data_IF_982318552215
#
_entry.id   IF_982318552215
#
_cell.length_a   1.000
_cell.length_b   1.000
_cell.length_c   1.000
_cell.angle_alpha   90.00
_cell.angle_beta   90.00
_cell.angle_gamma   90.00
#
_symmetry.space_group_name_H-M   'P 1'
#
loop_
_entity.id
_entity.type
_entity.pdbx_description
1 polymer ?
#
# COMPACT_ATOMS: atom_id res chain seq x y z
N UNK A 1 -2.69 -10.96 55.81
CA UNK A 1 -3.52 -12.10 55.03
C UNK A 1 -4.42 -12.67 56.22
N UNK A 2 -4.86 -12.81 56.83
CA UNK A 2 -5.21 -13.79 57.93
C UNK A 2 -6.97 -13.70 58.22
N UNK A 3 -7.75 -12.48 57.20
CA UNK A 3 -8.88 -12.43 57.25
C UNK A 3 -9.39 -13.38 56.27
N UNK A 4 -8.96 -13.50 54.87
CA UNK A 4 -9.05 -14.23 53.53
C UNK A 4 -9.54 -15.91 53.89
N UNK A 5 -8.42 -16.70 54.52
CA UNK A 5 -8.83 -17.69 54.93
C UNK A 5 -10.16 -18.26 55.81
N UNK A 6 -10.83 -17.40 56.31
CA UNK A 6 -12.19 -17.59 56.56
C UNK A 6 -13.19 -17.70 55.36
N UNK A 7 -13.10 -17.31 54.45
CA UNK A 7 -14.13 -16.91 53.06
C UNK A 7 -13.86 -18.03 52.10
N UNK A 8 -12.42 -18.75 51.92
CA UNK A 8 -12.28 -19.44 51.47
C UNK A 8 -12.62 -21.23 51.74
N UNK A 9 -13.65 -21.22 50.66
CA UNK A 9 -13.93 -23.29 50.72
C UNK A 9 -12.78 -23.82 50.65
N UNK A 10 -12.82 -24.75 51.46
CA UNK A 10 -11.35 -25.43 51.54
C UNK A 10 -11.51 -26.88 50.24
N UNK A 11 -10.47 -27.80 50.22
CA UNK A 11 -10.86 -28.96 49.39
C UNK A 11 -11.87 -29.75 50.42
N UNK A 12 -11.09 -29.88 51.29
CA UNK A 12 -12.73 -30.60 52.75
C UNK A 12 -13.66 -30.45 52.61
N UNK A 13 -14.21 -28.61 52.89
CA UNK A 13 -15.22 -28.05 52.26
C UNK A 13 -16.09 -28.54 51.08
N UNK A 14 -15.53 -28.15 50.21
CA UNK A 14 -16.04 -28.56 48.62
C UNK A 14 -16.64 -30.20 47.93
N UNK A 15 -15.45 -30.77 48.61
CA UNK A 15 -16.04 -32.31 48.86
C UNK A 15 -17.13 -32.90 49.73
N UNK A 16 -17.12 -32.27 50.80
CA UNK A 16 -18.45 -32.24 51.92
C UNK A 16 -19.60 -31.78 51.35
N UNK A 17 -19.33 -30.28 50.52
CA UNK A 17 -20.82 -29.89 50.24
C UNK A 17 -21.35 -30.28 48.87
N UNK A 18 -20.35 -30.54 48.04
CA UNK A 18 -20.65 -30.95 46.42
C UNK A 18 -20.60 -32.39 45.92
N UNK A 19 -19.86 -33.27 46.92
CA UNK A 19 -19.60 -34.74 46.53
C UNK A 19 -19.20 -34.93 45.08
N UNK A 20 -17.99 -34.00 44.88
CA UNK A 20 -17.09 -34.32 44.06
C UNK A 20 -15.64 -33.95 44.55
N UNK A 21 -13.88 -34.89 44.14
CA UNK A 21 -13.18 -34.32 44.37
C UNK A 21 -12.46 -33.01 43.35
N UNK A 22 -12.31 -31.83 44.19
CA UNK A 22 -11.35 -31.55 43.08
C UNK A 22 -9.90 -31.83 42.94
N UNK A 23 -9.77 -32.95 41.77
CA UNK A 23 -7.97 -33.22 41.65
C UNK A 23 -7.43 -31.67 40.89
N UNK A 24 -6.29 -31.45 41.95
CA UNK A 24 -5.65 -30.20 41.16
C UNK A 24 -5.13 -30.48 39.89
N UNK A 25 -4.60 -29.28 39.21
CA UNK A 25 -4.03 -30.19 37.70
C UNK A 25 -2.60 -30.36 37.72
N UNK A 26 -1.95 -30.90 38.68
CA UNK A 26 -1.07 -31.49 38.81
C UNK A 26 -1.14 -32.95 38.61
N UNK A 27 -2.72 -33.36 38.77
CA UNK A 27 -3.13 -35.01 39.48
C UNK A 27 -3.58 -35.67 37.81
N UNK A 28 -3.93 -34.89 37.32
CA UNK A 28 -4.47 -35.43 35.64
C UNK A 28 -3.20 -35.67 34.71
N UNK A 29 -3.81 -36.68 33.64
CA UNK A 29 -2.52 -36.85 32.35
C UNK A 29 -2.61 -35.59 31.83
N UNK A 30 -1.21 -35.64 30.95
CA UNK A 30 -1.16 -34.48 29.63
C UNK A 30 -2.50 -34.84 28.57
N UNK A 31 -2.53 -36.23 28.83
CA UNK A 31 -3.60 -36.65 27.61
C UNK A 31 -5.06 -35.88 28.04
N UNK A 32 -5.55 -36.34 29.30
CA UNK A 32 -6.51 -35.86 30.02
C UNK A 32 -6.71 -33.61 30.15
N UNK A 33 -5.29 -33.99 30.61
CA UNK A 33 -5.48 -31.91 30.51
C UNK A 33 -5.97 -31.82 29.00
N UNK A 34 -4.93 -32.22 27.96
CA UNK A 34 -4.85 -31.90 26.64
C UNK A 34 -7.09 -31.86 26.10
N UNK A 35 -7.52 -33.38 26.71
CA UNK A 35 -8.70 -33.41 26.73
C UNK A 35 -9.44 -31.92 26.78
N UNK A 36 -9.32 -31.73 28.53
CA UNK A 36 -9.91 -30.35 29.24
C UNK A 36 -10.09 -29.08 28.49
N UNK A 37 -8.65 -28.99 27.64
CA UNK A 37 -8.64 -28.15 26.47
C UNK A 37 -9.36 -27.72 26.14
N UNK A 38 -10.02 -28.65 25.32
CA UNK A 38 -11.58 -28.35 24.32
C UNK A 38 -12.73 -28.26 25.46
N UNK A 39 -12.95 -27.67 26.48
CA UNK A 39 -14.01 -27.77 27.28
C UNK A 39 -13.96 -25.88 27.05
N UNK A 40 -12.86 -24.70 26.40
CA UNK A 40 -12.79 -23.80 26.28
C UNK A 40 -12.54 -23.22 24.69
N UNK A 41 -13.42 -21.97 24.54
CA UNK A 41 -13.93 -21.97 23.28
C UNK A 41 -12.40 -21.43 22.19
N UNK A 42 -11.62 -20.74 23.17
CA UNK A 42 -10.57 -20.36 22.95
C UNK A 42 -8.91 -20.51 23.67
N UNK A 43 -7.69 -20.47 23.27
CA UNK A 43 -6.52 -21.34 23.96
C UNK A 43 -5.95 -19.66 24.06
N UNK A 44 -4.69 -19.73 25.29
CA UNK A 44 -3.91 -18.76 24.91
C UNK A 44 -2.97 -19.17 23.89
N UNK A 45 -2.05 -18.58 23.33
CA UNK A 45 -1.19 -18.53 22.29
C UNK A 45 -0.25 -19.02 23.43
N UNK A 46 0.52 -19.56 24.52
CA UNK A 46 1.18 -20.07 24.84
C UNK A 46 0.44 -22.09 25.01
N UNK A 47 -0.30 -22.16 24.76
CA UNK A 47 -1.24 -23.60 24.92
C UNK A 47 -0.99 -23.66 23.54
N UNK A 48 -1.49 -23.28 22.65
CA UNK A 48 -1.26 -23.00 21.19
C UNK A 48 -0.07 -23.39 21.03
N UNK A 49 1.34 -22.77 21.39
CA UNK A 49 2.74 -22.75 20.88
C UNK A 49 3.51 -23.97 21.12
N UNK A 50 2.82 -24.53 22.60
CA UNK A 50 3.10 -25.52 23.39
C UNK A 50 2.51 -26.93 23.01
N UNK A 51 1.30 -26.94 22.26
CA UNK A 51 0.94 -28.02 21.62
C UNK A 51 1.39 -28.15 20.05
N UNK A 52 1.63 -26.88 19.05
CA UNK A 52 2.57 -27.39 18.30
C UNK A 52 3.60 -27.83 18.23
N UNK A 53 4.62 -27.66 19.29
CA UNK A 53 5.82 -28.44 19.55
C UNK A 53 5.95 -29.69 20.20
N UNK A 54 4.46 -30.12 20.37
CA UNK A 54 4.11 -31.80 21.18
C UNK A 54 4.78 -31.84 22.83
N UNK A 55 4.78 -29.83 23.42
CA UNK A 55 5.09 -29.81 24.24
C UNK A 55 3.82 -30.06 25.59
N UNK A 56 3.88 -30.39 26.89
CA UNK A 56 2.71 -30.26 28.24
C UNK A 56 2.91 -29.32 28.38
N UNK A 57 1.09 -28.18 27.72
CA UNK A 57 1.01 -26.90 27.85
C UNK A 57 1.09 -26.64 29.47
N UNK A 58 0.93 -27.29 30.64
CA UNK A 58 0.72 -26.57 31.68
C UNK A 58 2.16 -26.63 32.48
N UNK A 59 3.64 -26.63 31.35
CA UNK A 59 5.74 -26.64 31.72
C UNK A 59 5.53 -25.61 31.22
N UNK A 60 4.78 -24.11 31.14
CA UNK A 60 4.61 -22.72 30.73
C UNK A 60 6.27 -22.11 30.41
N UNK A 61 6.66 -21.87 31.86
CA UNK A 61 8.41 -21.49 32.22
C UNK A 61 9.45 -22.45 31.38
N UNK A 62 9.48 -23.49 30.92
CA UNK A 62 9.56 -24.83 30.79
C UNK A 62 10.02 -24.51 28.91
N UNK A 63 8.34 -24.45 28.53
CA UNK A 63 8.45 -24.06 26.94
C UNK A 63 8.54 -22.99 26.25
N UNK A 64 8.75 -21.94 26.97
CA UNK A 64 9.16 -20.71 26.66
C UNK A 64 11.34 -20.82 26.12
N UNK A 65 11.67 -21.78 26.63
CA UNK A 65 13.69 -22.15 26.65
C UNK A 65 13.19 -23.10 25.39
N UNK A 66 12.39 -23.41 24.84
CA UNK A 66 12.41 -24.34 23.27
C UNK A 66 12.69 -23.69 21.94
N UNK A 67 13.90 -23.77 21.39
CA UNK A 67 14.50 -23.35 20.76
C UNK A 67 13.49 -22.67 19.42
N UNK A 68 12.54 -23.65 19.35
CA UNK A 68 11.34 -22.97 18.01
C UNK A 68 10.09 -22.30 18.88
N UNK A 69 10.29 -22.01 20.01
CA UNK A 69 9.33 -21.06 21.19
C UNK A 69 9.13 -19.80 20.50
N UNK A 70 10.10 -19.17 20.48
CA UNK A 70 10.32 -17.66 19.84
C UNK A 70 9.64 -17.29 18.32
N UNK A 71 10.29 -18.82 17.89
CA UNK A 71 10.12 -18.60 16.21
C UNK A 71 8.50 -18.69 15.67
N UNK A 72 7.76 -19.55 16.25
CA UNK A 72 6.65 -19.78 16.57
C UNK A 72 5.65 -18.68 17.00
N UNK A 73 6.06 -18.39 17.99
CA UNK A 73 5.17 -16.81 18.89
C UNK A 73 5.12 -15.95 17.64
N UNK A 74 6.54 -15.40 17.31
CA UNK A 74 6.74 -13.88 16.52
C UNK A 74 5.85 -14.29 14.97
N UNK A 75 5.85 -15.80 15.09
CA UNK A 75 5.09 -16.17 13.34
C UNK A 75 3.52 -15.63 13.71
N UNK A 76 3.15 -16.96 14.63
CA UNK A 76 1.71 -16.01 15.07
C UNK A 76 1.57 -14.73 15.50
N UNK A 77 2.38 -14.17 15.96
CA UNK A 77 1.69 -12.67 16.37
C UNK A 77 2.01 -12.00 15.06
N UNK A 78 3.12 -12.08 14.06
CA UNK A 78 2.89 -11.02 12.96
C UNK A 78 1.61 -11.32 12.44
N UNK A 79 1.05 -12.74 12.04
CA UNK A 79 0.21 -13.06 11.41
C UNK A 79 -1.45 -12.51 11.77
N UNK A 80 -1.19 -12.49 13.26
CA UNK A 80 -2.33 -11.80 14.36
C UNK A 80 -2.32 -10.06 13.70
N UNK A 81 -1.09 -9.52 14.15
CA UNK A 81 -0.91 -8.17 13.51
C UNK A 81 -1.46 -7.46 11.76
N UNK A 82 -1.26 -8.35 11.06
CA UNK A 82 -1.56 -8.46 9.47
C UNK A 82 -2.90 -8.64 9.41
N UNK A 83 -4.21 -9.59 10.32
CA UNK A 83 -5.21 -9.72 10.24
C UNK A 83 -5.00 -11.20 9.78
N UNK A 84 -4.38 -12.03 9.42
CA UNK A 84 -4.35 -13.35 8.77
C UNK A 84 -4.83 -14.55 10.20
N UNK A 85 -5.09 -13.84 11.38
CA UNK A 85 -5.07 -14.92 12.04
C UNK A 85 -6.22 -14.24 13.25
N UNK A 86 -7.48 -14.41 12.86
CA UNK A 86 -8.61 -13.51 14.09
C UNK A 86 -8.19 -14.45 15.24
N UNK A 87 -8.27 -13.53 16.45
CA UNK A 87 -8.01 -13.36 18.05
C UNK A 87 -8.80 -12.95 18.60
N UNK A 88 -9.15 -12.89 19.77
CA UNK A 88 -9.27 -12.14 20.99
C UNK A 88 -8.04 -12.10 21.70
N UNK A 89 -8.15 -10.13 22.17
CA UNK A 89 -7.12 -9.89 23.15
C UNK A 89 -8.03 -10.12 24.62
N UNK A 90 -7.64 -10.58 25.44
CA UNK A 90 -7.49 -10.62 27.09
C UNK A 90 -7.11 -9.57 27.93
N UNK A 91 -8.01 -8.35 27.99
CA UNK A 91 -7.72 -7.08 28.44
C UNK A 91 -7.53 -7.45 30.50
N UNK A 92 -6.56 -6.60 31.28
CA UNK A 92 -6.98 -6.92 32.48
C UNK A 92 -7.65 -6.00 32.96
N UNK A 93 -8.63 -5.90 34.51
CA UNK A 93 -9.42 -5.14 34.82
C UNK A 93 -8.95 -3.54 34.70
N UNK A 94 -7.51 -2.94 33.85
CA UNK A 94 -7.12 -1.77 33.68
C UNK A 94 -7.11 -1.59 32.37
N UNK A 95 -7.87 -2.49 31.44
CA UNK A 95 -7.17 -2.50 29.91
C UNK A 95 -6.12 -2.50 29.44
N UNK A 96 -5.16 -2.94 30.12
CA UNK A 96 -3.29 -3.27 30.00
C UNK A 96 -3.55 -4.77 29.29
N UNK A 97 -2.83 -5.03 27.78
CA UNK A 97 -2.31 -5.92 27.03
C UNK A 97 -1.01 -6.65 27.41
N UNK A 98 -1.29 -7.60 27.92
CA UNK A 98 0.23 -8.24 28.10
C UNK A 98 0.71 -9.64 26.97
N UNK A 99 1.80 -9.75 27.54
CA UNK A 99 2.28 -10.39 26.12
C UNK A 99 2.01 -11.99 25.58
N UNK A 100 0.76 -12.48 26.96
CA UNK A 100 -0.16 -13.39 26.79
C UNK A 100 -1.60 -13.58 26.76
N UNK A 101 -1.74 -12.65 26.22
CA UNK A 101 -3.36 -11.99 26.14
C UNK A 101 -3.84 -12.24 25.10
N UNK A 102 -3.44 -12.93 23.81
CA UNK A 102 -3.48 -13.49 22.53
C UNK A 102 -4.64 -14.78 23.17
N UNK A 103 -5.64 -14.87 22.69
CA UNK A 103 -6.62 -16.01 22.84
C UNK A 103 -7.25 -16.50 21.23
N UNK A 104 -7.15 -17.11 21.04
CA UNK A 104 -6.70 -18.13 19.48
C UNK A 104 -7.80 -19.73 19.55
N UNK A 105 -9.24 -18.97 18.95
CA UNK A 105 -10.07 -20.24 18.63
C UNK A 105 -9.43 -21.36 17.73
N UNK A 106 -10.42 -22.29 18.55
CA UNK A 106 -9.89 -24.08 18.13
C UNK A 106 -9.34 -24.15 16.65
N UNK A 107 -10.57 -23.64 16.33
CA UNK A 107 -10.78 -23.90 14.68
C UNK A 107 -9.09 -22.56 13.71
N UNK A 108 -9.28 -22.01 14.06
CA UNK A 108 -7.90 -21.66 13.88
C UNK A 108 -6.79 -22.00 13.94
N UNK A 109 -6.61 -22.51 15.24
CA UNK A 109 -5.61 -22.57 15.76
C UNK A 109 -4.95 -24.02 14.96
N UNK A 110 -5.73 -24.89 14.52
CA UNK A 110 -5.84 -26.26 13.95
C UNK A 110 -5.71 -26.18 12.56
N UNK A 111 -6.22 -25.00 11.78
CA UNK A 111 -6.22 -24.79 10.16
C UNK A 111 -4.94 -24.28 10.25
N UNK A 112 -3.96 -22.94 11.11
CA UNK A 112 -2.99 -22.65 11.31
C UNK A 112 -1.72 -23.99 11.53
N UNK A 113 -1.81 -25.19 12.19
CA UNK A 113 -1.28 -26.03 12.60
C UNK A 113 -1.42 -27.32 11.26
N UNK A 114 -2.38 -27.55 10.43
CA UNK A 114 -2.69 -28.16 9.32
C UNK A 114 -2.01 -27.37 8.25
N UNK A 115 -1.79 -26.16 7.81
CA UNK A 115 -1.06 -25.19 6.80
C UNK A 115 0.42 -25.12 6.69
N UNK A 116 0.87 -25.24 8.34
CA UNK A 116 2.34 -25.55 8.73
C UNK A 116 2.78 -26.58 8.77
N UNK A 117 2.38 -27.41 9.05
CA UNK A 117 2.97 -29.22 9.41
C UNK A 117 2.78 -29.21 10.28
N UNK A 118 2.17 -28.32 11.80
CA UNK A 118 2.63 -28.37 13.07
C UNK A 118 1.97 -29.07 13.63
N UNK A 119 1.86 -30.03 14.81
CA UNK A 119 1.12 -30.75 15.57
C UNK A 119 -0.31 -30.05 16.25
N UNK A 120 -0.81 -30.95 16.34
CA UNK A 120 -2.95 -30.69 16.75
C UNK A 120 -3.31 -31.82 17.64
N UNK A 121 -3.17 -31.94 18.77
CA UNK A 121 -3.74 -33.17 19.54
C UNK A 121 -4.68 -32.79 20.13
N UNK A 122 -5.59 -31.45 20.14
CA UNK A 122 -6.93 -30.97 20.59
C UNK A 122 -7.95 -31.45 20.09
N UNK A 123 -9.11 -31.89 20.81
CA UNK A 123 -10.12 -32.75 20.55
C UNK A 123 -10.55 -31.49 20.05
N UNK A 124 -11.85 -31.36 19.18
CA UNK A 124 -12.80 -30.20 19.34
C UNK A 124 -13.21 -29.86 20.19
N UNK A 125 -13.57 -28.57 19.96
CA UNK A 125 -14.44 -27.59 21.30
C UNK A 125 -15.38 -28.92 20.98
N UNK A 126 -15.63 -28.56 22.88
CA UNK A 126 -17.16 -28.77 23.49
C UNK A 126 -17.81 -28.17 24.45
N UNK A 127 -18.52 -27.79 23.87
CA UNK A 127 -19.65 -26.51 24.77
C UNK A 127 -20.13 -27.10 26.06
N UNK A 128 -19.45 -26.60 27.08
CA UNK A 128 -20.41 -27.58 28.22
C UNK A 128 -21.68 -27.56 27.90
N UNK A 129 -21.83 -28.77 27.83
CA UNK A 129 -23.51 -29.08 27.91
C UNK A 129 -23.72 -28.92 29.56
N UNK A 130 -24.56 -27.46 30.06
CA UNK A 130 -24.90 -27.77 31.76
C UNK A 130 -25.84 -29.26 31.67
N UNK A 131 -25.68 -29.85 32.36
CA UNK A 131 -26.76 -30.92 32.30
C UNK A 131 -28.02 -30.29 32.33
N UNK A 132 -28.61 -30.91 31.62
CA UNK A 132 -29.97 -30.42 31.47
C UNK A 132 -30.94 -30.83 32.64
N UNK A 133 -31.42 -29.12 33.61
CA UNK A 133 -32.87 -29.47 33.88
C UNK A 133 -33.90 -30.23 32.99
N UNK A 134 -34.57 -30.64 33.31
CA UNK A 134 -35.92 -31.41 32.62
C UNK A 134 -36.60 -30.78 32.55
N UNK A 135 -36.17 -29.34 31.38
CA UNK A 135 -36.95 -28.51 30.85
C UNK A 135 -37.99 -29.32 29.75
N UNK A 136 -39.75 -28.92 29.76
CA UNK A 136 -40.57 -29.65 28.39
C UNK A 136 -39.74 -28.87 27.06
N UNK A 137 -40.19 -29.43 25.73
CA UNK A 137 -39.33 -28.76 24.76
C UNK A 137 -39.79 -27.85 24.52
N UNK A 138 -40.87 -27.00 24.86
CA UNK A 138 -41.29 -25.57 24.95
C UNK A 138 -40.17 -24.59 25.72
N UNK A 139 -39.97 -25.15 26.54
CA UNK A 139 -38.64 -24.32 27.47
C UNK A 139 -37.48 -24.44 27.30
N UNK A 140 -37.20 -25.88 26.11
CA UNK A 140 -35.67 -25.77 25.64
C UNK A 140 -35.57 -24.48 24.35
N UNK A 141 -37.05 -24.44 23.81
CA UNK A 141 -36.63 -23.74 22.55
C UNK A 141 -36.92 -22.19 23.31
N UNK A 142 -37.41 -21.89 24.09
CA UNK A 142 -37.49 -20.75 24.76
C UNK A 142 -36.01 -20.03 25.05
N UNK A 143 -35.55 -21.01 25.90
CA UNK A 143 -33.85 -20.84 25.72
C UNK A 143 -33.28 -20.79 25.13
N UNK A 144 -33.46 -21.39 23.98
CA UNK A 144 -32.93 -21.61 22.69
C UNK A 144 -33.06 -19.73 21.99
N UNK A 145 -34.11 -19.39 22.46
CA UNK A 145 -34.52 -18.36 21.42
C UNK A 145 -33.96 -16.99 22.58
N UNK A 146 -33.59 -17.06 24.03
CA UNK A 146 -33.48 -15.79 24.77
C UNK A 146 -31.90 -16.00 24.65
N UNK A 147 -31.17 -16.86 24.08
CA UNK A 147 -29.44 -16.99 24.11
C UNK A 147 -29.64 -16.42 22.55
N UNK A 148 -30.22 -16.41 21.56
CA UNK A 148 -30.49 -15.92 20.61
C UNK A 148 -30.70 -14.44 20.45
N UNK A 149 -31.06 -13.60 21.11
CA UNK A 149 -32.01 -12.80 21.21
C UNK A 149 -30.84 -11.77 22.22
N UNK A 150 -30.24 -12.42 22.89
CA UNK A 150 -29.01 -12.25 23.73
C UNK A 150 -27.83 -11.63 22.82
N UNK A 151 -27.64 -12.77 22.22
CA UNK A 151 -26.60 -12.65 20.97
C UNK A 151 -26.97 -11.51 20.07
N UNK A 152 -27.80 -11.52 18.99
CA UNK A 152 -28.35 -10.13 18.60
C UNK A 152 -28.82 -8.96 18.80
N UNK A 153 -28.80 -8.87 20.53
CA UNK A 153 -28.58 -7.54 21.20
C UNK A 153 -27.31 -6.90 21.25
N UNK A 154 -26.33 -8.03 21.81
CA UNK A 154 -24.41 -7.81 21.87
C UNK A 154 -24.41 -7.27 20.55
N UNK A 155 -24.57 -7.83 19.23
CA UNK A 155 -24.42 -7.56 17.94
C UNK A 155 -24.92 -6.25 17.63
N UNK A 156 -26.15 -6.16 18.01
CA UNK A 156 -26.73 -4.37 18.03
C UNK A 156 -25.77 -3.40 18.34
N UNK A 157 -25.83 -4.10 19.64
CA UNK A 157 -25.04 -2.82 20.93
C UNK A 157 -23.30 -2.60 19.58
N UNK A 158 -22.79 -3.80 19.53
CA UNK A 158 -21.24 -3.47 18.50
C UNK A 158 -21.70 -2.75 17.43
N UNK A 159 -22.61 -2.73 16.36
CA UNK A 159 -22.94 -2.39 15.18
C UNK A 159 -23.33 -0.69 15.61
N UNK A 160 -24.29 -0.70 16.17
CA UNK A 160 -24.90 1.17 16.74
C UNK A 160 -23.29 1.98 17.52
N UNK A 161 -22.30 0.83 18.28
CA UNK A 161 -20.93 1.87 18.37
C UNK A 161 -20.52 1.99 17.39
N UNK A 162 -20.25 1.01 16.49
CA UNK A 162 -19.08 1.34 15.26
C UNK A 162 -20.11 2.46 13.86
N UNK A 163 -21.67 2.50 14.04
CA UNK A 163 -22.07 3.77 13.49
C UNK A 163 -21.96 5.11 14.34
N UNK A 164 -21.79 5.31 15.59
CA UNK A 164 -21.41 6.15 16.10
C UNK A 164 -20.04 6.84 16.23
N UNK A 165 -19.00 5.95 16.50
CA UNK A 165 -17.50 6.08 15.93
C UNK A 165 -17.86 6.44 14.13
N UNK A 166 -18.45 5.89 13.45
CA UNK A 166 -18.43 6.56 12.23
C UNK A 166 -19.14 8.40 11.80
N UNK A 167 -19.81 8.19 12.42
CA UNK A 167 -20.74 9.49 13.20
C UNK A 167 -19.69 10.82 13.51
N UNK A 168 -18.84 10.37 14.52
CA UNK A 168 -17.92 11.33 14.73
C UNK A 168 -16.64 11.54 14.03
N UNK A 169 -15.97 10.52 13.37
CA UNK A 169 -15.08 10.30 12.20
C UNK A 169 -15.50 11.62 11.03
N UNK A 170 -17.09 11.76 10.73
CA UNK A 170 -17.68 12.42 9.68
C UNK A 170 -17.85 13.97 9.87
N UNK A 171 -18.03 14.10 11.63
CA UNK A 171 -18.49 15.20 11.82
C UNK A 171 -17.02 15.93 11.78
N UNK A 172 -15.96 15.13 12.40
CA UNK A 172 -14.36 15.62 12.30
C UNK A 172 -13.87 16.14 10.98
N UNK A 173 -14.54 15.11 9.38
CA UNK A 173 -13.97 15.98 8.85
C UNK A 173 -14.98 17.11 8.29
N UNK A 174 -15.96 16.82 8.53
CA UNK A 174 -17.25 18.02 8.13
C UNK A 174 -16.19 19.32 8.75
N UNK A 175 -15.84 19.32 9.85
CA UNK A 175 -15.28 20.59 10.43
C UNK A 175 -13.93 21.04 9.64
N UNK A 176 -13.34 19.98 9.55
CA UNK A 176 -11.78 20.28 9.11
C UNK A 176 -12.30 21.13 7.19
N UNK A 177 -13.21 20.57 6.70
CA UNK A 177 -13.75 20.60 5.53
C UNK A 177 -14.17 22.48 5.42
N UNK A 178 -15.00 23.34 6.67
CA UNK A 178 -15.36 24.37 6.83
C UNK A 178 -14.22 25.02 7.11
N UNK A 179 -13.36 24.31 7.95
CA UNK A 179 -11.50 25.23 8.49
C UNK A 179 -10.26 25.61 6.88
N UNK A 180 -10.42 24.17 5.98
CA UNK A 180 -10.18 24.41 4.96
C UNK A 180 -10.84 25.33 4.03
N UNK A 181 -12.00 25.70 4.03
CA UNK A 181 -12.71 26.53 3.16
C UNK A 181 -12.58 28.19 4.13
N UNK A 182 -12.51 27.93 4.89
CA UNK A 182 -12.22 29.83 5.20
C UNK A 182 -10.97 29.97 5.01
N UNK A 183 -9.78 28.87 4.69
CA UNK A 183 -8.43 29.35 4.55
C UNK A 183 -8.19 29.49 3.30
N UNK A 184 -9.44 29.16 2.26
CA UNK A 184 -8.88 29.07 0.91
C UNK A 184 -9.97 30.74 0.59
N UNK A 185 -10.65 31.18 1.66
CA UNK A 185 -11.30 33.19 1.43
C UNK A 185 -10.17 33.91 2.02
N UNK A 186 -9.61 33.54 3.09
CA UNK A 186 -8.24 34.32 3.55
C UNK A 186 -7.07 34.14 2.89
N UNK A 187 -7.02 32.70 2.02
CA UNK A 187 -5.67 33.35 1.14
C UNK A 187 -5.84 33.81 -0.05
N UNK A 188 -7.56 33.33 -0.41
CA UNK A 188 -8.19 34.93 -1.70
C UNK A 188 -7.80 36.04 -1.66
N UNK A 189 -8.68 36.49 -0.22
CA UNK A 189 -8.43 37.79 0.30
C UNK A 189 -7.11 38.53 0.02
N UNK A 190 -6.08 37.35 0.93
CA UNK A 190 -4.95 38.49 0.90
C UNK A 190 -4.26 38.19 -0.76
N UNK A 191 -4.26 37.61 -1.50
CA UNK A 191 -3.97 37.86 -3.01
C UNK A 191 -4.79 38.74 -3.58
N UNK A 192 -6.00 39.09 -3.25
CA UNK A 192 -7.03 40.46 -3.88
C UNK A 192 -6.73 41.81 -3.42
N UNK A 193 -6.08 41.43 -2.12
CA UNK A 193 -5.82 42.49 -1.26
C UNK A 193 -4.10 43.18 -1.05
N UNK A 194 -3.51 42.35 -1.97
CA UNK A 194 -2.02 43.06 -2.34
C UNK A 194 -2.43 43.73 -3.71
N UNK A 195 -2.63 45.41 -3.20
CA UNK A 195 -2.27 45.61 -4.19
C UNK A 195 -0.97 45.70 -4.69
N UNK A 196 -0.93 45.45 -6.44
CA UNK A 196 0.59 45.38 -6.94
C UNK A 196 1.58 46.41 -6.02
N UNK A 197 2.73 45.95 -5.43
CA UNK A 197 3.26 47.26 -5.25
C UNK A 197 3.87 47.91 -6.34
N UNK A 198 3.93 49.17 -5.92
CA UNK A 198 4.55 50.23 -7.15
C UNK A 198 5.82 49.69 -7.97
N UNK A 199 6.84 48.69 -6.89
CA UNK A 199 7.94 47.81 -8.39
C UNK A 199 6.65 47.03 -9.45
N UNK A 200 5.76 45.89 -9.03
CA UNK A 200 4.81 45.51 -9.49
C UNK A 200 4.11 46.24 -11.12
N UNK A 201 3.56 47.17 -10.44
CA UNK A 201 2.74 47.92 -10.83
C UNK A 201 3.82 48.44 -12.27
N UNK A 202 5.28 49.06 -12.01
CA UNK A 202 6.47 49.18 -12.94
C UNK A 202 6.65 48.11 -13.55
N UNK A 203 6.67 47.23 -13.27
CA UNK A 203 7.08 45.86 -13.98
C UNK A 203 5.92 45.71 -15.33
N UNK A 204 4.77 45.24 -14.68
CA UNK A 204 4.15 45.32 -15.71
C UNK A 204 3.76 46.17 -16.75
N UNK A 205 4.28 47.95 -16.74
CA UNK A 205 4.00 48.70 -17.06
C UNK A 205 5.08 48.45 -18.57
N UNK A 206 6.58 47.60 -17.94
CA UNK A 206 7.73 47.95 -18.80
C UNK A 206 7.55 46.34 -19.62
N UNK A 207 6.86 45.79 -18.99
CA UNK A 207 6.37 44.60 -19.61
C UNK A 207 5.70 44.44 -21.10
N UNK A 208 4.39 45.60 -20.82
CA UNK A 208 3.56 46.38 -21.68
C UNK A 208 4.57 46.90 -22.46
N UNK A 209 5.24 47.95 -22.36
CA UNK A 209 6.40 48.93 -23.41
C UNK A 209 7.02 47.69 -24.25
N UNK A 210 7.54 46.87 -23.76
CA UNK A 210 8.81 45.73 -24.06
C UNK A 210 7.84 44.79 -25.54
N UNK A 211 6.56 44.52 -24.98
CA UNK A 211 5.75 43.71 -25.99
C UNK A 211 5.28 44.39 -27.04
N UNK A 212 4.93 45.97 -26.69
CA UNK A 212 5.11 47.05 -27.82
C UNK A 212 5.94 47.04 -28.47
N UNK A 213 7.44 47.78 -28.63
CA UNK A 213 8.32 47.39 -28.91
C UNK A 213 8.46 46.01 -29.47
N UNK A 214 8.65 45.15 -29.24
CA UNK A 214 8.65 43.65 -29.60
C UNK A 214 8.02 43.65 -30.84
N UNK A 215 6.31 44.24 -31.07
CA UNK A 215 5.48 43.76 -32.05
C UNK A 215 5.67 44.93 -33.26
N UNK A 216 6.64 46.11 -32.54
CA UNK A 216 6.63 46.93 -33.88
C UNK A 216 7.71 46.58 -34.49
N UNK A 217 9.24 45.78 -33.71
CA UNK A 217 9.84 45.19 -34.52
C UNK A 217 9.96 44.00 -35.22
N UNK A 218 8.79 43.35 -34.95
CA UNK A 218 7.80 41.91 -35.50
C UNK A 218 7.35 42.48 -36.72
N UNK A 219 6.66 44.19 -36.68
CA UNK A 219 6.08 44.76 -37.85
C UNK A 219 7.32 45.68 -39.12
N UNK A 220 7.97 45.96 -38.11
CA UNK A 220 9.17 46.31 -39.21
C UNK A 220 10.39 45.60 -39.90
N UNK A 221 10.59 44.25 -39.38
CA UNK A 221 10.91 42.93 -39.85
C UNK A 221 9.82 42.26 -41.33
N UNK A 222 8.61 42.40 -40.79
CA UNK A 222 7.26 41.95 -42.12
C UNK A 222 7.51 42.49 -43.35
N UNK A 223 7.43 44.18 -42.43
CA UNK A 223 7.85 44.82 -43.92
C UNK A 223 9.35 45.07 -44.64
N UNK A 224 10.11 44.92 -44.14
CA UNK A 224 12.07 44.34 -44.80
C UNK A 224 11.78 43.13 -45.33
N UNK A 225 10.88 42.00 -44.78
CA UNK A 225 10.36 41.26 -45.91
C UNK A 225 9.28 40.99 -47.00
N UNK A 226 8.69 42.18 -46.95
CA UNK A 226 7.68 42.85 -48.01
C UNK A 226 8.39 43.90 -49.12
N UNK A 227 9.48 44.18 -48.56
CA UNK A 227 10.61 44.81 -49.69
C UNK A 227 10.99 43.68 -50.55
N UNK A 228 10.97 43.61 -51.70
CA UNK A 228 11.82 42.74 -52.69
C UNK A 228 13.11 42.69 -52.85
N UNK A 229 13.35 41.85 -51.90
CA UNK A 229 14.54 41.48 -51.61
C UNK A 229 15.45 40.81 -52.38
N UNK A 230 15.92 42.26 -53.16
CA UNK A 230 17.01 41.68 -54.41
C UNK A 230 18.06 41.08 -53.74
N UNK A 231 18.15 40.31 -53.05
CA UNK A 231 19.66 39.44 -52.23
C UNK A 231 19.07 38.37 -52.88
N UNK A 232 18.12 38.22 -54.36
CA UNK A 232 18.49 37.43 -55.25
C UNK A 232 19.60 37.01 -55.33
N UNK A 233 20.08 35.42 -54.39
CA UNK A 233 21.25 34.75 -54.83
C UNK A 233 21.09 33.91 -55.99
N UNK A 234 20.64 34.87 -57.30
CA UNK A 234 20.38 34.24 -58.49
C UNK A 234 21.69 33.94 -59.13
N UNK A 235 22.07 33.15 -60.24
CA UNK A 235 22.81 32.76 -61.40
C UNK A 235 24.14 32.26 -61.17
N UNK A 236 25.00 33.54 -60.46
CA UNK A 236 26.41 33.14 -60.50
C UNK A 236 27.18 32.04 -59.12
N UNK A 237 26.25 32.20 -58.20
CA UNK A 237 26.47 31.18 -56.98
C UNK A 237 26.06 29.91 -56.74
N UNK A 238 24.70 29.51 -57.75
CA UNK A 238 24.36 28.64 -57.91
C UNK A 238 24.69 27.41 -58.69
N UNK A 239 25.20 28.52 -60.11
CA UNK A 239 26.41 27.54 -61.01
C UNK A 239 27.70 27.36 -60.48
N UNK A 240 28.13 28.15 -59.32
CA UNK A 240 29.83 27.84 -58.61
C UNK A 240 29.60 26.89 -57.63
N UNK A 241 28.44 26.67 -56.61
CA UNK A 241 28.20 25.60 -55.89
C UNK A 241 27.91 24.02 -56.49
N UNK A 242 26.97 23.98 -57.82
CA UNK A 242 26.90 23.23 -58.49
C UNK A 242 28.28 22.80 -59.45
N UNK A 243 29.45 23.82 -59.50
CA UNK A 243 30.50 23.13 -60.17
C UNK A 243 31.64 22.90 -59.62
N UNK A 244 31.25 22.96 -58.30
CA UNK A 244 32.50 22.80 -56.48
C UNK A 244 31.60 21.22 -56.68
N UNK A 245 30.59 20.86 -56.47
CA UNK A 245 29.89 19.95 -55.78
C UNK A 245 30.45 18.62 -57.17
N UNK A 246 30.44 19.40 -58.36
CA UNK A 246 30.42 18.23 -59.58
C UNK A 246 32.16 18.31 -59.40
N UNK A 247 33.10 18.81 -58.87
CA UNK A 247 34.47 18.72 -59.09
C UNK A 247 34.97 17.74 -57.72
N UNK A 248 34.03 18.06 -56.66
CA UNK A 248 34.46 17.21 -55.20
C UNK A 248 34.06 15.62 -55.88
N UNK A 249 33.00 15.45 -56.40
CA UNK A 249 31.52 14.07 -57.12
C UNK A 249 33.10 13.62 -58.04
N UNK A 250 33.43 14.67 -59.00
CA UNK A 250 34.44 13.76 -59.72
C UNK A 250 35.73 13.27 -59.40
N UNK A 251 36.02 14.04 -57.89
CA UNK A 251 37.33 13.43 -57.30
C UNK A 251 36.98 12.63 -56.34
N UNK A 252 36.26 12.10 -56.10
CA UNK A 252 35.53 10.80 -54.78
C UNK A 252 35.51 9.75 -55.78
N UNK A 253 35.29 10.24 -57.25
CA UNK A 253 35.06 8.58 -58.05
C UNK A 253 36.25 8.28 -58.57
N UNK A 254 37.55 9.42 -58.75
CA UNK A 254 38.43 8.99 -59.61
C UNK A 254 39.79 8.76 -58.94
N UNK A 255 40.16 8.85 -57.53
CA UNK A 255 40.97 8.47 -56.73
C UNK A 255 40.13 7.02 -56.38
N UNK A 256 39.36 6.46 -56.89
CA UNK A 256 38.87 5.48 -56.65
C UNK A 256 38.41 4.96 -55.33
N UNK A 257 38.16 5.90 -54.35
CA UNK A 257 37.95 5.83 -52.67
C UNK A 257 35.97 5.88 -52.77
N UNK A 258 35.50 5.88 -53.84
CA UNK A 258 34.28 5.47 -54.07
C UNK A 258 34.22 4.80 -54.82
N UNK A 259 33.24 3.49 -55.26
CA UNK A 259 33.33 2.20 -56.10
C UNK A 259 32.11 2.89 -57.25
N UNK A 260 31.49 3.84 -57.10
CA UNK A 260 30.05 4.68 -58.12
C UNK A 260 29.60 5.27 -56.91
N UNK A 261 28.61 6.82 -58.21
CA UNK A 261 27.89 7.55 -57.15
C UNK A 261 26.56 7.04 -56.41
N UNK A 262 26.61 5.95 -56.32
CA UNK A 262 25.27 5.74 -55.18
C UNK A 262 25.57 5.19 -54.38
N UNK A 263 27.14 4.87 -53.60
CA UNK A 263 28.11 4.37 -53.08
C UNK A 263 28.54 5.76 -52.12
N UNK A 264 28.78 6.42 -52.70
CA UNK A 264 29.38 7.80 -52.24
C UNK A 264 27.52 8.78 -51.55
N UNK A 265 26.76 8.59 -52.52
CA UNK A 265 25.71 9.07 -51.92
C UNK A 265 25.29 8.72 -50.62
N UNK A 266 24.60 7.09 -50.57
CA UNK A 266 24.83 6.26 -49.19
C UNK A 266 25.47 6.23 -48.35
N UNK A 267 26.82 6.45 -48.37
CA UNK A 267 27.69 7.08 -47.46
C UNK A 267 27.69 8.23 -46.63
N UNK A 268 27.69 9.37 -47.69
CA UNK A 268 27.15 10.39 -47.29
C UNK A 268 25.89 11.00 -46.67
N UNK A 269 24.98 10.26 -46.96
CA UNK A 269 23.78 10.26 -46.24
C UNK A 269 23.47 9.83 -44.96
N UNK A 270 24.51 8.60 -44.81
CA UNK A 270 24.68 7.99 -43.43
C UNK A 270 25.05 8.82 -42.51
N UNK A 271 26.56 9.03 -42.92
CA UNK A 271 27.71 10.11 -41.80
C UNK A 271 27.08 11.49 -41.31
N UNK A 272 25.64 11.99 -42.28
CA UNK A 272 25.36 12.73 -42.18
C UNK A 272 23.87 13.20 -41.71
N UNK A 273 23.72 11.97 -40.92
CA UNK A 273 21.93 11.63 -40.70
C UNK A 273 21.52 12.58 -39.70
N UNK A 274 20.96 13.18 -39.71
CA UNK A 274 20.12 14.59 -38.90
C UNK A 274 20.62 16.01 -39.48
N UNK A 275 21.26 15.74 -40.66
CA UNK A 275 21.43 17.52 -41.51
C UNK A 275 20.32 17.92 -42.37
N UNK A 276 19.86 19.09 -42.55
CA UNK A 276 18.96 19.26 -43.24
C UNK A 276 19.69 19.51 -44.61
N UNK A 277 18.75 19.18 -45.20
CA UNK A 277 19.91 19.15 -46.95
C UNK A 277 19.88 18.30 -47.64
N UNK A 278 20.86 17.20 -46.45
CA UNK A 278 21.79 16.24 -47.01
C UNK A 278 20.75 14.37 -47.02
N UNK A 279 19.70 14.76 -47.62
CA UNK A 279 19.20 13.30 -47.64
C UNK A 279 19.47 12.51 -48.86
N UNK A 280 19.25 11.33 -49.18
CA UNK A 280 19.94 10.93 -50.36
C UNK A 280 18.76 11.56 -51.74
N UNK A 281 17.47 11.51 -51.34
CA UNK A 281 16.92 12.39 -52.49
C UNK A 281 17.30 13.89 -52.94
N UNK A 282 17.88 14.59 -51.47
CA UNK A 282 18.39 15.62 -52.25
C UNK A 282 20.06 15.69 -52.65
N UNK A 283 20.81 14.73 -52.28
CA UNK A 283 22.11 14.25 -52.93
C UNK A 283 21.88 14.16 -53.93
N UNK A 284 21.43 13.06 -54.63
CA UNK A 284 20.58 12.49 -55.91
C UNK A 284 20.61 13.86 -57.08
N UNK A 285 19.44 14.68 -56.27
CA UNK A 285 18.88 16.01 -57.11
C UNK A 285 19.85 17.09 -57.92
N UNK A 286 21.16 17.26 -56.38
CA UNK A 286 21.69 17.65 -56.63
C UNK A 286 23.55 17.27 -57.31
N UNK A 287 23.63 16.00 -57.37
CA UNK A 287 24.87 15.59 -58.21
C UNK A 287 24.16 15.16 -59.35
N UNK A 288 22.58 15.12 -59.99
CA UNK A 288 22.28 15.07 -61.48
C UNK A 288 22.21 16.10 -61.88
N UNK A 289 22.04 17.33 -61.67
CA UNK A 289 22.15 18.88 -61.51
C UNK A 289 23.51 19.43 -62.06
N UNK A 290 24.37 19.32 -61.33
CA UNK A 290 25.73 19.38 -61.44
C UNK A 290 26.27 18.78 -62.65
N UNK A 291 26.01 17.65 -62.96
CA UNK A 291 26.44 17.11 -64.89
C UNK A 291 26.17 17.99 -65.87
N UNK A 292 25.03 18.57 -65.49
CA UNK A 292 24.20 19.51 -67.31
C UNK A 292 25.12 20.98 -67.43
N UNK A 293 25.78 21.35 -66.38
CA UNK A 293 26.63 22.54 -66.27
C UNK A 293 28.04 22.51 -67.20
N UNK A 294 27.90 23.43 -68.74
CA UNK A 294 28.83 22.88 -69.51
C UNK A 294 29.96 24.28 -69.54
#
# INVERSE_FOLDING_TARGET
MSWLKEYLITKEDAKKYFDFEIETEQGISKKEYIAHLSMFPDLCIDNVISLFLDLDPRDYNKNKKHPRYNIIYDAIYGAVEKGDIKCYYETDINGHIWDNTIRIPHNIAKQWADTYGLKWNVPPYKPLNNPPVQLDDKDKTINLLEIKILELEEQLAKEQGMVRTLDEHLQYNDSLLVEKDKLIIELKNTITTEQPSEEETQLQKDNQELKAQVEELQAELKKKDDQPSDKIISGKSETAYLNLIHALKETCLSNETFENQEKLIKDLSEMYTGYTGLSESNLRDKFSKSKDLK
#
